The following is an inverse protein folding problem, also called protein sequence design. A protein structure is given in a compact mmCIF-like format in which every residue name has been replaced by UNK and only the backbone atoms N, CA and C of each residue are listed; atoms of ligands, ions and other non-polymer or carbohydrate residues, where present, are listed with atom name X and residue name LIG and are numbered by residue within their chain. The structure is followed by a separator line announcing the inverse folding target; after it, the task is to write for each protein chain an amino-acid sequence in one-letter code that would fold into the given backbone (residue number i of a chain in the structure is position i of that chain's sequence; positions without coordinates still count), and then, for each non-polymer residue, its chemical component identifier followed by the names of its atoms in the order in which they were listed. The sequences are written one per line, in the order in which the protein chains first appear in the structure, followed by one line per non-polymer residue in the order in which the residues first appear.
data_IF_854455506817
#
_entry.id   IF_854455506817
#
_cell.length_a   1.000
_cell.length_b   1.000
_cell.length_c   1.000
_cell.angle_alpha   90.00
_cell.angle_beta   90.00
_cell.angle_gamma   90.00
#
_symmetry.space_group_name_H-M   'P 1'
#
loop_
_entity.id
_entity.type
_entity.pdbx_description
1 polymer ?
#
# COMPACT_ATOMS: atom_id res chain seq x y z
N UNK A 1 26.89 -6.45 -5.40
CA UNK A 1 25.56 -6.53 -4.67
C UNK A 1 24.98 -5.73 -5.57
N UNK A 2 24.14 -6.07 -6.64
CA UNK A 2 23.28 -4.76 -7.66
C UNK A 2 22.23 -4.59 -6.64
N UNK A 3 21.94 -3.07 -6.62
CA UNK A 3 21.07 -2.97 -5.28
C UNK A 3 19.71 -2.25 -6.52
N UNK A 4 18.05 -2.77 -6.32
CA UNK A 4 17.34 -2.40 -7.62
C UNK A 4 16.16 -1.45 -7.19
N UNK A 5 16.06 -0.30 -8.45
CA UNK A 5 15.19 0.52 -8.10
C UNK A 5 14.08 0.41 -8.35
N UNK A 6 13.04 0.56 -6.64
CA UNK A 6 11.48 -0.21 -7.35
C UNK A 6 10.72 1.26 -7.49
N UNK A 7 10.69 1.99 -8.78
CA UNK A 7 9.85 3.01 -9.14
C UNK A 7 8.36 2.35 -9.58
N UNK A 8 7.72 2.46 -7.67
CA UNK A 8 6.19 2.23 -7.60
C UNK A 8 5.06 3.05 -8.12
N UNK A 9 4.51 3.27 -9.16
CA UNK A 9 3.12 3.74 -8.84
C UNK A 9 2.15 2.83 -8.15
N UNK A 10 1.90 3.01 -6.82
CA UNK A 10 0.75 2.10 -5.94
C UNK A 10 -0.30 2.90 -6.75
N UNK A 11 -1.35 2.41 -7.51
CA UNK A 11 -2.86 2.34 -7.99
C UNK A 11 -3.59 2.22 -7.10
N UNK A 12 -4.56 2.29 -6.47
CA UNK A 12 -5.54 1.84 -5.61
C UNK A 12 -6.47 1.95 -6.10
N UNK A 13 -6.99 1.26 -6.80
CA UNK A 13 -8.50 1.00 -7.40
C UNK A 13 -9.73 0.56 -6.56
N UNK A 14 -10.30 1.29 -5.58
CA UNK A 14 -11.39 0.88 -4.69
C UNK A 14 -12.40 1.11 -5.99
N UNK A 15 -13.18 0.57 -6.40
CA UNK A 15 -14.32 -0.02 -7.15
C UNK A 15 -15.20 0.38 -6.33
N UNK A 16 -16.11 1.31 -5.97
CA UNK A 16 -17.45 1.56 -5.37
C UNK A 16 -17.41 2.54 -3.64
N UNK A 17 -17.47 3.70 -4.36
CA UNK A 17 -18.59 4.43 -3.65
C UNK A 17 -18.22 5.89 -3.70
N UNK A 18 -19.09 6.84 -4.84
CA UNK A 18 -18.97 7.96 -5.30
C UNK A 18 -19.27 9.12 -3.65
N UNK A 19 -17.89 9.96 -3.71
CA UNK A 19 -18.07 10.72 -2.52
C UNK A 19 -16.92 12.35 -3.37
N UNK A 20 -17.83 12.81 -4.18
CA UNK A 20 -16.65 13.98 -4.27
C UNK A 20 -16.33 14.92 -3.54
N UNK A 21 -14.74 15.51 -2.94
CA UNK A 21 -14.56 16.58 -2.88
C UNK A 21 -13.09 17.43 -3.53
N UNK A 22 -13.32 18.59 -3.52
CA UNK A 22 -12.65 19.29 -4.44
C UNK A 22 -11.54 20.00 -3.02
N UNK A 23 -10.43 20.59 -3.05
CA UNK A 23 -9.32 21.20 -1.87
C UNK A 23 -8.03 20.52 -2.54
N UNK A 24 -7.24 21.76 -3.02
CA UNK A 24 -6.03 21.87 -2.83
C UNK A 24 -5.05 21.46 -2.83
N UNK A 25 -3.72 21.01 -3.57
CA UNK A 25 -2.84 20.07 -3.89
C UNK A 25 -1.60 20.36 -2.67
N UNK A 26 -2.09 19.79 -1.59
CA UNK A 26 -1.23 19.25 -0.60
C UNK A 26 -1.57 17.78 -1.01
N UNK A 27 -0.22 16.70 -1.27
CA UNK A 27 -0.20 14.98 -1.46
C UNK A 27 -1.85 14.54 -0.52
N UNK A 28 -2.82 14.45 -1.03
CA UNK A 28 -4.14 13.88 -0.64
C UNK A 28 -3.69 13.15 0.53
N UNK A 29 -3.72 13.24 1.73
CA UNK A 29 -3.27 11.92 2.45
C UNK A 29 -4.88 11.48 2.42
N UNK A 30 -4.98 10.02 1.98
CA UNK A 30 -6.17 9.65 1.25
C UNK A 30 -6.83 8.00 2.42
N UNK A 31 -7.80 8.51 3.50
CA UNK A 31 -7.66 6.92 4.32
C UNK A 31 -9.18 6.30 3.92
N UNK A 32 -8.57 4.82 3.64
CA UNK A 32 -9.75 4.10 3.06
C UNK A 32 -10.26 3.44 4.14
N UNK A 33 -11.36 3.00 4.59
CA UNK A 33 -12.67 2.44 5.51
C UNK A 33 -12.43 0.51 4.91
N UNK A 34 -11.51 -0.31 5.79
CA UNK A 34 -11.91 -1.56 5.52
C UNK A 34 -11.09 -2.45 6.58
N UNK A 35 -11.27 -3.91 6.40
CA UNK A 35 -10.43 -4.78 7.11
C UNK A 35 -9.62 -5.22 5.95
N UNK A 36 -9.68 -5.25 4.54
CA UNK A 36 -9.58 -5.64 3.75
C UNK A 36 -9.49 -4.27 2.35
N UNK A 37 -7.92 -4.30 1.76
CA UNK A 37 -7.83 -3.29 0.88
C UNK A 37 -6.60 -3.86 -0.41
N UNK A 38 -7.34 -3.81 -1.68
CA UNK A 38 -6.30 -4.34 -3.19
C UNK A 38 -5.39 -3.18 -3.53
N UNK A 39 -4.19 -3.29 -3.55
CA UNK A 39 -3.18 -3.25 -3.75
C UNK A 39 -2.95 -3.14 -5.42
N UNK A 40 -2.60 -2.50 -5.82
CA UNK A 40 -1.97 -2.84 -6.98
C UNK A 40 -1.00 -1.84 -7.00
N UNK A 41 0.29 -2.45 -8.07
CA UNK A 41 1.75 -1.37 -8.54
C UNK A 41 2.17 -1.63 -9.78
N UNK A 42 3.20 -0.93 -9.99
CA UNK A 42 3.87 -0.94 -11.23
C UNK A 42 4.97 -2.27 -11.14
N UNK A 43 5.13 -3.00 -12.34
CA UNK A 43 5.88 -3.96 -12.40
C UNK A 43 7.74 -3.43 -12.20
N UNK A 44 8.44 -4.46 -12.15
CA UNK A 44 9.82 -3.96 -12.12
C UNK A 44 10.63 -4.25 -12.90
N UNK A 45 11.25 -3.07 -13.77
CA UNK A 45 11.55 -3.07 -14.76
C UNK A 45 13.39 -2.89 -15.39
N UNK A 46 13.66 -2.39 -14.06
CA UNK A 46 14.95 -1.66 -14.05
C UNK A 46 15.49 -1.83 -12.67
N UNK A 47 17.49 -2.01 -12.58
CA UNK A 47 17.36 -2.41 -11.80
C UNK A 47 18.28 -0.66 -11.23
N UNK A 48 18.92 -0.41 -9.51
CA UNK A 48 19.36 1.32 -9.41
C UNK A 48 20.42 1.68 -10.31
N UNK A 49 21.08 0.75 -11.32
CA UNK A 49 22.27 0.96 -12.09
C UNK A 49 21.37 1.52 -13.31
N UNK A 50 20.40 1.52 -13.41
CA UNK A 50 19.40 1.34 -14.80
C UNK A 50 19.18 0.53 -15.93
N UNK A 51 20.43 -0.80 -15.55
CA UNK A 51 19.79 -2.29 -16.31
C UNK A 51 18.63 -2.93 -16.07
N UNK A 52 18.02 -3.30 -17.59
CA UNK A 52 16.88 -3.51 -17.74
C UNK A 52 16.54 -4.71 -16.91
N UNK A 53 15.65 -5.08 -15.96
CA UNK A 53 15.18 -6.75 -15.39
C UNK A 53 14.64 -7.28 -16.73
N UNK A 54 15.45 -8.45 -17.41
CA UNK A 54 14.79 -9.08 -18.27
C UNK A 54 14.47 -10.18 -18.04
N UNK A 55 13.48 -11.13 -18.23
CA UNK A 55 12.92 -12.27 -18.56
C UNK A 55 12.74 -13.02 -16.52
N UNK A 56 13.26 -12.27 -15.63
CA UNK A 56 13.06 -13.07 -14.20
C UNK A 56 12.14 -13.16 -13.49
N UNK A 57 11.46 -13.55 -12.92
CA UNK A 57 10.37 -13.31 -12.42
C UNK A 57 10.76 -12.94 -10.63
N UNK A 58 10.05 -11.40 -10.79
CA UNK A 58 9.94 -10.82 -9.41
C UNK A 58 8.95 -11.02 -8.87
N UNK A 59 8.89 -11.81 -7.31
CA UNK A 59 8.12 -11.49 -6.17
C UNK A 59 8.28 -10.44 -5.37
N UNK A 60 6.87 -9.96 -4.99
CA UNK A 60 6.91 -9.00 -4.23
C UNK A 60 6.23 -9.39 -2.89
N UNK A 61 6.87 -8.79 -1.84
CA UNK A 61 6.25 -8.52 -0.20
C UNK A 61 5.22 -7.34 0.15
N UNK A 62 4.07 -7.66 0.45
CA UNK A 62 3.07 -7.12 1.11
C UNK A 62 3.19 -6.32 2.50
N UNK A 63 3.69 -5.34 3.07
CA UNK A 63 3.58 -5.02 4.59
C UNK A 63 2.72 -3.82 4.85
N UNK A 64 2.05 -3.73 6.01
CA UNK A 64 1.18 -3.03 6.05
C UNK A 64 2.31 -2.59 7.77
N UNK A 65 2.27 -0.87 8.21
CA UNK A 65 3.17 -0.07 9.09
C UNK A 65 1.84 0.82 9.91
N UNK A 66 1.53 -0.18 11.23
CA UNK A 66 0.61 0.19 12.41
C UNK A 66 1.43 1.86 12.72
N UNK A 67 0.41 3.18 12.28
CA UNK A 67 0.78 4.12 11.96
C UNK A 67 0.85 4.65 13.95
N UNK A 68 0.34 4.12 14.57
CA UNK A 68 0.28 4.43 16.19
C UNK A 68 1.60 3.73 16.89
N UNK A 69 1.86 2.55 16.49
CA UNK A 69 3.10 1.74 17.19
C UNK A 69 4.10 2.07 16.15
N UNK A 70 3.92 2.25 14.74
CA UNK A 70 5.28 2.13 14.03
C UNK A 70 5.76 0.66 13.81
N UNK A 71 4.75 -0.23 13.95
CA UNK A 71 4.77 -1.89 13.77
C UNK A 71 5.06 -2.04 12.77
N UNK A 72 5.95 -2.84 11.80
CA UNK A 72 5.64 -3.35 10.77
C UNK A 72 5.15 -4.57 10.50
N UNK A 73 4.71 -5.37 9.50
CA UNK A 73 3.98 -6.56 9.62
C UNK A 73 3.81 -7.12 7.99
N UNK A 74 5.01 -8.45 7.64
CA UNK A 74 4.61 -8.37 6.73
C UNK A 74 3.24 -9.38 6.40
N UNK A 75 2.32 -9.13 5.61
CA UNK A 75 0.68 -9.37 5.19
C UNK A 75 0.57 -10.58 3.92
N UNK A 76 1.37 -10.53 3.59
CA UNK A 76 1.67 -11.46 2.07
C UNK A 76 2.56 -11.83 1.24
N UNK A 77 2.48 -12.48 0.10
CA UNK A 77 3.73 -12.43 -0.90
C UNK A 77 2.08 -12.60 -1.92
N UNK A 78 3.40 -11.63 -3.77
CA UNK A 78 2.17 -11.70 -4.43
C UNK A 78 3.09 -11.75 -5.99
N UNK A 79 3.41 -12.76 -7.12
CA UNK A 79 4.08 -12.71 -8.18
C UNK A 79 3.18 -11.90 -9.13
N UNK A 80 1.95 -11.27 -9.14
CA UNK A 80 1.65 -10.25 -9.72
C UNK A 80 1.42 -8.84 -9.42
N UNK A 81 1.54 -8.13 -10.15
CA UNK A 81 1.54 -6.76 -9.78
C UNK A 81 0.03 -6.29 -8.96
N UNK A 82 -0.66 -6.75 -8.41
CA UNK A 82 -1.55 -6.78 -7.44
C UNK A 82 -1.38 -7.76 -6.25
N UNK A 83 -2.07 -7.47 -5.09
CA UNK A 83 -2.66 -8.17 -3.86
C UNK A 83 -3.23 -7.17 -2.64
N UNK A 84 -3.63 -8.23 -2.28
CA UNK A 84 -4.76 -8.08 -1.16
C UNK A 84 -4.24 -7.47 0.28
N UNK A 85 -4.07 -6.92 0.95
CA UNK A 85 -4.46 -6.44 2.12
C UNK A 85 -4.66 -6.68 3.29
N UNK A 86 -4.69 -7.74 4.41
CA UNK A 86 -5.76 -8.09 5.42
C UNK A 86 -5.13 -7.27 6.62
N UNK A 87 -6.10 -6.26 7.00
CA UNK A 87 -5.10 -5.72 8.63
C UNK A 87 -5.76 -6.50 9.68
N UNK A 88 -5.06 -6.40 10.72
CA UNK A 88 -4.81 -7.72 11.62
C UNK A 88 -5.38 -7.29 12.72
N UNK A 89 -5.38 -6.12 13.21
CA UNK A 89 -6.34 -5.37 13.93
C UNK A 89 -6.99 -3.98 13.77
N UNK A 90 -7.64 -3.51 14.93
CA UNK A 90 -8.32 -2.31 14.92
C UNK A 90 -6.98 -1.25 14.68
N UNK A 91 -7.24 0.18 13.37
CA UNK A 91 -6.17 1.12 13.91
C UNK A 91 -6.08 1.56 12.46
N UNK A 92 -4.78 2.41 12.33
CA UNK A 92 -4.66 2.98 11.11
C UNK A 92 -3.18 2.68 10.69
N UNK A 93 -3.15 2.32 9.43
CA UNK A 93 -1.34 1.34 8.52
C UNK A 93 -1.39 2.16 7.65
N UNK A 94 -0.21 2.05 7.26
CA UNK A 94 0.01 2.69 5.88
C UNK A 94 0.59 1.03 5.31
N UNK A 95 0.48 1.43 4.17
CA UNK A 95 0.80 -0.25 2.92
C UNK A 95 2.46 0.14 2.47
N UNK A 96 3.10 -0.90 2.46
CA UNK A 96 4.32 -1.52 1.68
C UNK A 96 4.20 -2.12 1.06
N UNK A 97 5.28 -2.40 0.02
CA UNK A 97 5.47 -3.30 -0.92
C UNK A 97 6.91 -3.46 -1.10
N UNK A 98 7.83 -4.45 -1.38
CA UNK A 98 9.09 -5.48 -1.47
C UNK A 98 9.09 -5.73 -2.61
N UNK A 99 10.29 -5.63 -4.03
CA UNK A 99 10.19 -6.26 -4.33
C UNK A 99 11.16 -7.15 -4.11
N UNK A 100 11.62 -8.84 -4.79
CA UNK A 100 12.92 -9.31 -4.89
C UNK A 100 12.73 -9.98 -5.91
N UNK A 101 14.41 -10.03 -6.57
CA UNK A 101 14.50 -10.90 -7.68
C UNK A 101 15.71 -12.12 -7.63
N UNK A 102 15.70 -13.18 -7.54
CA UNK A 102 16.64 -13.93 -6.62
C UNK A 102 17.15 -13.60 -5.57
N UNK A 103 18.53 -13.21 -5.30
CA UNK A 103 19.31 -12.83 -3.91
C UNK A 103 18.81 -10.86 -3.88
N UNK A 104 18.71 -10.80 -4.69
CA UNK A 104 18.63 -8.96 -4.44
C UNK A 104 17.24 -8.79 -4.04
N UNK A 105 17.06 -7.91 -3.44
CA UNK A 105 15.87 -7.19 -2.12
C UNK A 105 15.96 -5.70 -2.50
N UNK A 106 14.89 -5.57 -3.22
CA UNK A 106 14.63 -3.52 -3.19
C UNK A 106 14.33 -3.37 -1.32
N UNK A 107 14.28 -1.93 -1.12
CA UNK A 107 13.43 -1.19 -0.03
C UNK A 107 12.56 -1.77 0.20
N UNK A 108 11.19 -1.02 1.33
CA UNK A 108 10.16 -1.36 1.16
C UNK A 108 9.57 0.21 0.88
N UNK A 109 9.17 0.08 -0.13
CA UNK A 109 8.15 1.30 -0.89
C UNK A 109 6.77 1.66 -0.01
N UNK A 110 6.28 2.62 0.74
CA UNK A 110 5.54 2.89 1.84
C UNK A 110 4.56 3.69 1.24
N UNK A 111 3.41 3.99 1.46
CA UNK A 111 1.81 4.44 0.99
C UNK A 111 2.34 6.43 1.82
N UNK A 112 3.11 6.30 2.33
CA UNK A 112 3.42 7.47 2.97
C UNK A 112 4.80 8.43 2.30
N UNK A 113 5.45 7.62 1.20
CA UNK A 113 6.37 8.21 0.37
C UNK A 113 5.64 8.60 -0.81
N UNK A 114 5.58 9.64 -1.22
CA UNK A 114 5.22 10.51 -2.19
C UNK A 114 5.84 9.78 -3.09
N UNK A 115 7.59 9.82 -3.74
CA UNK A 115 8.04 9.10 -4.46
C UNK A 115 7.56 8.05 -5.34
N UNK A 116 7.17 6.98 -4.33
CA UNK A 116 6.69 5.56 -4.86
C UNK A 116 4.77 5.80 -4.50
N UNK A 117 4.01 6.79 -4.85
CA UNK A 117 2.61 6.62 -4.60
C UNK A 117 2.41 7.47 -6.05
N UNK A 118 0.92 6.51 -6.85
CA UNK A 118 0.81 7.22 -8.42
C UNK A 118 0.12 8.88 -7.68
N UNK A 119 0.63 9.23 -8.71
CA UNK A 119 0.49 11.08 -8.32
C UNK A 119 0.89 12.05 -7.28
N UNK A 120 2.12 11.01 -6.74
CA UNK A 120 2.12 11.58 -5.39
C UNK A 120 1.55 11.46 -4.37
N UNK A 121 0.37 10.94 -4.05
CA UNK A 121 -0.74 10.85 -3.47
C UNK A 121 -0.94 9.74 -2.80
N UNK A 122 -0.64 10.09 -0.93
CA UNK A 122 -0.58 9.78 0.00
C UNK A 122 -1.75 8.85 0.38
N UNK A 123 -1.57 7.64 1.04
CA UNK A 123 -2.69 6.58 1.66
C UNK A 123 -2.55 6.09 2.70
N UNK A 124 -3.67 5.29 2.89
CA UNK A 124 -3.66 4.25 4.09
C UNK A 124 -5.26 4.18 4.24
N UNK A 125 -4.85 2.62 5.23
CA UNK A 125 -5.94 1.79 5.53
C UNK A 125 -6.44 1.78 6.83
N UNK A 126 -7.42 2.26 7.29
CA UNK A 126 -8.61 2.48 8.72
C UNK A 126 -9.44 1.09 8.91
N UNK A 127 -9.44 0.83 9.90
CA UNK A 127 -10.67 -0.16 10.60
C UNK A 127 -10.76 0.36 11.67
N UNK A 128 -11.81 0.68 11.53
CA UNK A 128 -12.85 1.59 12.29
C UNK A 128 -14.27 0.65 13.01
N UNK A 129 -14.95 0.51 13.68
CA UNK A 129 -16.28 -0.08 14.34
C UNK A 129 -16.63 0.74 13.47
N UNK A 130 -18.48 0.57 13.00
CA UNK A 130 -19.38 1.28 12.68
C UNK A 130 -20.00 1.78 13.86
N UNK A 131 -19.93 3.03 13.44
CA UNK A 131 -20.84 3.74 14.69
C UNK A 131 -22.23 2.74 15.47
N UNK A 132 -21.81 2.58 16.74
CA UNK A 132 -23.21 2.56 17.54
C UNK A 132 -23.93 3.81 17.57
N UNK A 133 -25.32 3.23 17.15
CA UNK A 133 -26.23 4.27 17.04
C UNK A 133 -26.53 4.61 18.46
N UNK A 134 -26.18 5.98 19.06
CA UNK A 134 -26.38 6.37 20.57
C UNK A 134 -27.68 6.12 21.47
N UNK A 135 -29.15 5.52 20.38
CA UNK A 135 -30.06 5.62 20.88
C UNK A 135 -30.54 3.77 21.16
N UNK A 136 -29.56 2.77 21.51
CA UNK A 136 -30.39 2.01 22.34
C UNK A 136 -30.25 2.02 23.31
N UNK A 137 -31.52 2.73 23.56
CA UNK A 137 -32.60 2.21 24.37
C UNK A 137 -32.99 1.03 24.85
N UNK A 138 -32.60 0.29 25.72
CA UNK A 138 -33.23 -1.18 26.57
C UNK A 138 -34.85 -0.58 26.36
N UNK A 139 -35.76 -0.65 25.67
CA UNK A 139 -36.83 -1.64 26.21
C UNK A 139 -36.71 -2.66 26.94
#
# INVERSE_FOLDING_TARGET
MKKIILTIILVLGLAGAAGAFNGDAAAADTWHRGISHNLAWDAVTTYEDGTPVDGEAVSYSIFIKNVATGAEIKVGTSSETAATAVLPSRGRYRFGVQATLGEDVSPITWSDNAEGCANGELFGGRWLFPFWPKNFKHR
#
